data_IF_913532317843
#
_entry.id   IF_913532317843
#
_cell.length_a   1.000
_cell.length_b   1.000
_cell.length_c   1.000
_cell.angle_alpha   90.00
_cell.angle_beta   90.00
_cell.angle_gamma   90.00
#
_symmetry.space_group_name_H-M   'P 1'
#
loop_
_entity.id
_entity.type
_entity.pdbx_description
1 polymer ?
#
# COMPACT_ATOMS: atom_id res chain seq x y z
N UNK A 1 10.10 70.45 0.51
CA UNK A 1 10.58 68.59 0.73
C UNK A 1 9.63 67.87 1.53
N UNK A 2 9.61 68.17 3.05
CA UNK A 2 8.74 67.18 3.91
C UNK A 2 7.44 66.83 3.24
N UNK A 3 6.59 68.19 3.00
CA UNK A 3 5.40 67.87 2.51
C UNK A 3 5.02 66.93 0.94
N UNK A 4 6.55 67.11 0.35
CA UNK A 4 5.92 66.19 -0.99
C UNK A 4 6.88 64.42 -0.72
N UNK A 5 7.59 64.56 0.29
CA UNK A 5 7.25 62.88 0.54
C UNK A 5 6.76 62.54 1.14
N UNK A 6 5.70 63.13 2.32
CA UNK A 6 4.39 63.09 2.97
C UNK A 6 3.24 62.38 1.76
N UNK A 7 3.29 63.63 1.12
CA UNK A 7 1.95 63.27 -0.52
C UNK A 7 2.47 61.78 -1.36
N UNK A 8 3.92 61.63 -1.58
CA UNK A 8 4.61 60.21 -1.86
C UNK A 8 4.20 58.93 -1.13
N UNK A 9 4.75 59.07 0.16
CA UNK A 9 3.89 58.14 0.77
C UNK A 9 2.59 57.91 1.00
N UNK A 10 1.93 58.56 1.23
CA UNK A 10 0.30 58.58 1.62
C UNK A 10 -0.05 58.26 0.29
N UNK A 11 0.12 57.90 -0.76
CA UNK A 11 -0.47 57.45 -2.14
C UNK A 11 0.39 56.12 -2.63
N UNK A 12 1.76 56.19 -2.43
CA UNK A 12 2.36 54.72 -3.04
C UNK A 12 2.12 53.53 -1.96
N UNK A 13 2.42 53.55 -0.84
CA UNK A 13 2.54 52.69 0.23
C UNK A 13 1.00 52.24 0.54
N UNK A 14 -0.37 52.56 0.43
CA UNK A 14 -1.37 51.71 0.21
C UNK A 14 -1.77 51.31 -1.34
N UNK A 15 -0.75 51.92 -2.32
CA UNK A 15 -1.24 51.13 -3.66
C UNK A 15 -0.34 50.35 -3.86
N UNK A 16 0.89 49.93 -3.16
CA UNK A 16 2.05 48.88 -2.88
C UNK A 16 1.52 47.75 -2.14
N UNK A 17 0.82 47.73 -1.14
CA UNK A 17 0.26 47.22 -0.05
C UNK A 17 -1.21 46.03 -0.58
N UNK A 18 -1.81 46.96 -1.59
CA UNK A 18 -3.35 46.39 -2.20
C UNK A 18 -3.15 45.31 -3.33
N UNK A 19 -1.65 46.06 -4.18
CA UNK A 19 -1.40 45.13 -5.14
C UNK A 19 -0.70 43.75 -4.73
N UNK A 20 -0.19 44.08 -3.99
CA UNK A 20 1.19 43.05 -2.93
C UNK A 20 0.24 41.98 -2.65
N UNK A 21 -0.99 42.31 -2.20
CA UNK A 21 -1.47 41.06 -1.13
C UNK A 21 -2.43 40.38 -2.54
N UNK A 22 -2.93 41.20 -3.54
CA UNK A 22 -3.79 40.77 -4.61
C UNK A 22 -2.90 39.18 -5.41
N UNK A 23 -1.53 40.07 -5.51
CA UNK A 23 -0.71 39.00 -6.18
C UNK A 23 -0.21 38.11 -6.06
N UNK A 24 0.10 37.99 -4.20
CA UNK A 24 0.06 36.84 -3.37
C UNK A 24 -1.44 36.16 -3.38
N UNK A 25 -2.18 36.45 -3.42
CA UNK A 25 -3.58 35.46 -3.40
C UNK A 25 -4.05 34.74 -4.35
N UNK A 26 -3.59 35.34 -5.83
CA UNK A 26 -3.43 34.39 -7.04
C UNK A 26 -2.31 33.29 -6.77
N UNK A 27 -1.30 34.41 -6.34
CA UNK A 27 -0.54 32.78 -6.94
C UNK A 27 -0.74 31.61 -5.66
N UNK A 28 -1.18 31.90 -4.86
CA UNK A 28 -1.52 31.19 -3.68
C UNK A 28 -2.68 29.87 -4.03
N UNK A 29 -4.10 30.63 -5.10
CA UNK A 29 -4.94 30.17 -5.10
C UNK A 29 -4.69 29.02 -6.53
N UNK A 30 -3.74 29.29 -7.75
CA UNK A 30 -3.34 28.95 -8.53
C UNK A 30 -2.05 27.72 -7.86
N UNK A 31 -1.63 28.13 -6.80
CA UNK A 31 -0.74 27.00 -6.61
C UNK A 31 -1.34 25.59 -5.50
N UNK A 32 -2.39 26.54 -5.09
CA UNK A 32 -3.36 25.37 -4.73
C UNK A 32 -4.16 24.28 -5.23
N UNK A 33 -4.20 25.16 -6.35
CA UNK A 33 -5.18 24.10 -7.65
C UNK A 33 -4.51 23.32 -8.19
N UNK A 34 -2.99 23.44 -8.48
CA UNK A 34 -1.91 22.96 -9.06
C UNK A 34 -1.59 21.85 -8.11
N UNK A 35 -1.22 21.89 -6.95
CA UNK A 35 -0.93 20.42 -5.26
C UNK A 35 -2.80 19.91 -5.56
N UNK A 36 -3.45 20.77 -6.01
CA UNK A 36 -4.90 19.38 -5.74
C UNK A 36 -4.49 18.59 -6.84
N UNK A 37 -4.00 18.75 -7.98
CA UNK A 37 -4.18 17.99 -9.16
C UNK A 37 -2.82 17.27 -9.43
N UNK A 38 -1.65 17.83 -8.61
CA UNK A 38 -0.51 16.87 -8.21
C UNK A 38 -0.97 15.51 -7.05
N UNK A 39 -1.61 15.92 -6.20
CA UNK A 39 -2.04 15.04 -5.25
C UNK A 39 -3.34 14.21 -5.67
N UNK A 40 -3.78 14.29 -6.54
CA UNK A 40 -5.19 13.79 -7.33
C UNK A 40 -4.64 12.46 -8.18
N UNK A 41 -3.52 12.95 -8.89
CA UNK A 41 -2.62 12.34 -9.81
C UNK A 41 -1.54 11.20 -9.09
N UNK A 42 -1.14 11.58 -7.99
CA UNK A 42 -0.37 10.30 -7.09
C UNK A 42 -1.05 9.77 -5.96
N UNK A 43 -2.35 9.97 -6.10
CA UNK A 43 -3.11 9.12 -4.85
C UNK A 43 -2.67 7.44 -4.65
N UNK A 44 -3.06 7.22 -5.76
CA UNK A 44 -2.76 5.16 -6.22
C UNK A 44 -1.53 5.06 -5.27
N UNK A 45 0.05 5.70 -6.20
CA UNK A 45 1.22 5.14 -6.29
C UNK A 45 1.52 5.10 -4.80
N UNK A 46 1.12 6.25 -3.94
CA UNK A 46 1.43 6.72 -2.31
C UNK A 46 0.70 5.58 -1.73
N UNK A 47 -0.64 5.42 -2.23
CA UNK A 47 -1.32 4.38 -1.35
C UNK A 47 -0.68 2.69 -1.37
N UNK A 48 0.20 2.48 -2.61
CA UNK A 48 1.04 1.18 -3.12
C UNK A 48 1.93 1.36 -2.10
N UNK A 49 3.07 2.31 -2.10
CA UNK A 49 3.97 2.72 -1.57
C UNK A 49 4.22 2.27 0.40
N UNK A 50 3.15 2.87 0.85
CA UNK A 50 2.79 2.64 1.75
C UNK A 50 2.41 1.42 2.59
N UNK A 51 1.20 1.06 1.29
CA UNK A 51 1.08 -0.92 1.82
C UNK A 51 1.56 -1.67 1.19
N UNK A 52 3.23 -1.49 0.47
CA UNK A 52 4.06 -2.17 0.33
C UNK A 52 5.31 -2.03 1.67
N UNK A 53 5.24 -1.28 2.16
CA UNK A 53 5.99 -0.93 3.06
C UNK A 53 5.84 -1.59 4.56
N UNK A 54 4.45 -1.52 5.22
CA UNK A 54 3.86 -2.19 5.73
C UNK A 54 3.73 -3.68 5.75
N UNK A 55 3.74 -4.22 4.90
CA UNK A 55 3.35 -5.53 4.39
C UNK A 55 4.81 -6.06 4.52
N UNK A 56 6.16 -5.09 4.24
CA UNK A 56 7.35 -5.93 4.59
C UNK A 56 7.82 -5.44 6.03
N UNK A 57 7.24 -4.35 6.76
CA UNK A 57 7.87 -4.26 7.75
C UNK A 57 6.86 -5.22 9.01
N UNK A 58 6.24 -5.14 8.74
CA UNK A 58 5.00 -5.95 9.58
C UNK A 58 4.89 -7.91 9.53
N UNK A 59 5.56 -7.91 7.72
CA UNK A 59 5.78 -8.95 8.06
C UNK A 59 4.06 -9.75 7.70
N UNK A 60 3.60 -9.12 6.78
CA UNK A 60 2.06 -9.66 6.95
C UNK A 60 1.62 -11.26 6.12
N UNK A 61 2.34 -11.25 5.00
CA UNK A 61 2.33 -12.38 4.05
C UNK A 61 3.85 -12.32 3.53
N UNK A 62 4.52 -13.54 3.82
CA UNK A 62 5.87 -13.97 2.79
C UNK A 62 6.02 -14.09 1.79
N UNK A 63 6.92 -14.52 1.21
CA UNK A 63 7.74 -15.13 -0.16
C UNK A 63 7.02 -16.86 0.04
N UNK A 64 6.75 -17.58 -0.60
CA UNK A 64 5.92 -18.87 -0.31
C UNK A 64 5.04 -18.66 0.62
N UNK A 65 4.08 -18.09 0.85
CA UNK A 65 2.81 -18.49 1.09
C UNK A 65 2.00 -18.23 0.33
N UNK A 66 0.77 -19.27 0.37
CA UNK A 66 -0.60 -18.98 -0.59
C UNK A 66 -1.32 -17.95 -0.18
N UNK A 67 -2.06 -16.96 -0.77
CA UNK A 67 -2.88 -15.94 -0.25
C UNK A 67 -3.74 -15.67 -1.64
N UNK A 68 -4.99 -15.24 -1.23
CA UNK A 68 -6.08 -15.12 -2.34
C UNK A 68 -6.69 -13.77 -2.58
N UNK A 69 -6.22 -12.87 -3.84
CA UNK A 69 -6.66 -11.51 -3.89
C UNK A 69 -8.17 -11.44 -4.84
N UNK A 70 -9.20 -11.04 -4.45
CA UNK A 70 -10.11 -10.97 -5.16
C UNK A 70 -10.42 -12.30 -6.37
N UNK A 71 -10.57 -13.30 -5.81
CA UNK A 71 -10.55 -14.52 -6.82
C UNK A 71 -9.47 -15.36 -7.25
N UNK A 72 -8.65 -14.50 -7.49
CA UNK A 72 -7.23 -14.99 -7.89
C UNK A 72 -6.33 -15.49 -6.72
N UNK A 73 -6.22 -16.65 -6.74
CA UNK A 73 -5.34 -17.32 -5.31
C UNK A 73 -3.64 -17.93 -6.19
N UNK A 74 -2.78 -17.69 -5.25
CA UNK A 74 -1.81 -18.47 -5.66
C UNK A 74 -0.46 -18.36 -4.68
N UNK A 75 0.53 -18.83 -5.17
CA UNK A 75 1.64 -19.07 -4.03
C UNK A 75 2.40 -17.65 -4.58
N UNK A 76 2.88 -16.74 -3.75
CA UNK A 76 3.64 -15.75 -3.63
C UNK A 76 5.12 -15.78 -4.08
N UNK A 77 5.59 -15.70 -5.03
CA UNK A 77 6.81 -15.33 -5.42
C UNK A 77 7.89 -14.72 -5.17
N UNK A 78 7.35 -13.48 -5.17
CA UNK A 78 7.97 -12.28 -4.97
C UNK A 78 7.27 -10.87 -4.17
N UNK A 79 8.04 -10.70 -3.69
CA UNK A 79 7.20 -9.06 -3.04
C UNK A 79 8.05 -8.27 -3.37
N UNK A 80 7.52 -7.01 -3.96
CA UNK A 80 8.28 -6.02 -4.75
C UNK A 80 7.59 -4.53 -3.47
N UNK A 81 8.32 -3.19 -3.86
CA UNK A 81 7.81 -2.54 -2.97
C UNK A 81 6.19 -2.02 -3.09
N UNK A 82 5.91 -2.38 -4.42
CA UNK A 82 4.85 -1.31 -4.98
C UNK A 82 3.54 -2.46 -5.27
N UNK A 83 3.95 -3.95 -5.23
CA UNK A 83 3.07 -5.03 -6.06
C UNK A 83 3.65 -6.18 -5.61
N UNK A 84 3.22 -7.54 -5.71
CA UNK A 84 3.24 -8.79 -5.00
C UNK A 84 2.81 -9.64 -6.42
N UNK A 85 3.74 -10.22 -6.96
CA UNK A 85 3.58 -11.63 -7.88
C UNK A 85 3.50 -12.91 -7.22
N UNK A 86 2.42 -13.35 -7.75
CA UNK A 86 1.54 -14.36 -7.15
C UNK A 86 1.78 -15.87 -8.69
N UNK A 87 1.65 -17.02 -7.93
CA UNK A 87 1.51 -17.93 -9.59
C UNK A 87 0.15 -18.82 -8.72
N UNK A 88 -0.70 -19.30 -9.62
CA UNK A 88 -1.54 -19.93 -9.71
C UNK A 88 -1.20 -21.19 -10.07
N UNK A 89 -1.75 -22.06 -9.47
CA UNK A 89 -1.72 -23.77 -10.00
C UNK A 89 -1.81 -24.10 -10.89
N UNK A 90 -2.07 -23.74 -11.91
CA UNK A 90 -2.37 -23.33 -13.70
C UNK A 90 -1.08 -23.11 -13.98
N UNK A 91 0.04 -22.43 -13.51
CA UNK A 91 1.44 -22.06 -13.71
C UNK A 91 1.49 -20.42 -14.20
N UNK A 92 0.07 -19.60 -14.18
CA UNK A 92 -0.06 -18.23 -14.53
C UNK A 92 0.41 -17.07 -13.49
N UNK A 93 1.11 -16.40 -13.62
CA UNK A 93 1.76 -15.45 -12.64
C UNK A 93 0.85 -14.04 -13.16
N UNK A 94 0.61 -13.88 -11.69
CA UNK A 94 -0.40 -12.75 -11.33
C UNK A 94 0.69 -11.16 -10.78
N UNK A 95 0.35 -10.15 -11.36
CA UNK A 95 0.72 -8.97 -10.50
C UNK A 95 -0.37 -8.50 -10.31
N UNK A 96 -0.21 -7.95 -9.05
CA UNK A 96 -1.06 -7.30 -7.88
C UNK A 96 -0.65 -6.45 -7.28
N UNK A 97 -0.79 -5.07 -7.55
CA UNK A 97 -0.68 -4.08 -6.94
C UNK A 97 -0.91 -3.62 -5.57
N UNK A 98 -0.29 -3.36 -4.46
CA UNK A 98 -0.79 -3.23 -3.24
C UNK A 98 -1.99 -2.35 -2.56
N UNK A 99 -2.06 -1.42 -3.35
CA UNK A 99 -3.46 -0.68 -2.68
C UNK A 99 -4.75 -1.26 -2.92
N UNK A 100 -4.81 -2.34 -3.46
CA UNK A 100 -6.20 -3.13 -3.87
C UNK A 100 -6.30 -4.17 -3.06
N UNK A 101 -5.08 -4.37 -1.90
CA UNK A 101 -5.27 -5.98 -1.42
C UNK A 101 -5.77 -5.02 0.21
N UNK A 102 -6.24 -5.98 0.25
CA UNK A 102 -6.84 -6.34 1.52
C UNK A 102 -6.19 -7.12 2.95
N UNK A 103 -5.58 -6.59 3.84
CA UNK A 103 -4.49 -7.22 4.70
C UNK A 103 -5.77 -7.98 5.50
N UNK A 104 -5.12 -9.32 5.95
CA UNK A 104 -5.27 -10.36 7.08
C UNK A 104 -6.29 -11.26 6.46
N UNK A 105 -6.35 -11.63 4.97
CA UNK A 105 -7.17 -12.66 4.47
C UNK A 105 -6.98 -13.95 4.05
N UNK A 106 -5.32 -14.21 4.64
CA UNK A 106 -4.38 -15.18 4.52
C UNK A 106 -5.14 -15.99 5.65
N UNK A 107 -5.62 -15.79 6.61
CA UNK A 107 -5.93 -17.20 7.96
C UNK A 107 -7.23 -17.51 7.58
N UNK A 108 -8.06 -16.69 6.90
CA UNK A 108 -9.31 -17.04 6.13
C UNK A 108 -9.01 -18.16 4.63
N UNK A 109 -8.29 -18.07 4.03
CA UNK A 109 -7.41 -18.56 3.12
C UNK A 109 -7.05 -20.01 3.25
N UNK A 110 -6.05 -20.02 4.42
CA UNK A 110 -5.24 -20.96 5.04
C UNK A 110 -6.33 -22.00 6.05
N UNK A 111 -7.04 -21.27 6.61
CA UNK A 111 -8.44 -22.01 7.10
C UNK A 111 -9.45 -22.70 6.32
N UNK A 112 -9.74 -21.89 4.94
CA UNK A 112 -10.31 -22.65 4.05
C UNK A 112 -9.78 -23.60 3.39
N UNK A 113 -8.36 -23.62 3.13
CA UNK A 113 -7.53 -24.86 2.43
C UNK A 113 -7.27 -25.67 3.12
N UNK A 114 -7.54 -25.61 4.43
CA UNK A 114 -6.87 -26.61 5.50
C UNK A 114 -8.62 -27.59 5.82
N UNK A 115 -9.36 -26.55 5.55
CA UNK A 115 -10.76 -27.49 5.72
C UNK A 115 -11.35 -28.53 4.59
N UNK A 116 -10.98 -27.61 2.94
CA UNK A 116 -10.93 -28.25 2.12
C UNK A 116 -9.92 -29.86 1.89
N UNK A 117 -9.21 -29.55 1.79
CA UNK A 117 -7.84 -30.65 2.14
C UNK A 117 -8.70 -31.62 3.38
N UNK A 118 -8.96 -31.14 4.58
CA UNK A 118 -9.29 -32.58 5.46
C UNK A 118 -10.85 -33.09 4.70
N UNK A 119 -11.82 -32.65 4.10
CA UNK A 119 -12.74 -33.23 3.76
C UNK A 119 -12.11 -33.70 2.41
N UNK A 120 -11.36 -33.64 1.92
CA UNK A 120 -11.04 -34.05 0.86
C UNK A 120 -10.49 -35.61 1.17
N UNK A 121 -9.36 -35.50 2.39
CA UNK A 121 -8.85 -36.54 3.20
C UNK A 121 -9.57 -37.43 3.55
N UNK A 122 -10.69 -36.80 4.15
CA UNK A 122 -11.93 -37.85 4.74
C UNK A 122 -12.43 -38.58 3.53
N UNK A 123 -12.69 -38.32 2.99
CA UNK A 123 -13.63 -38.77 1.37
C UNK A 123 -13.13 -39.52 0.98
N UNK A 124 -11.65 -39.49 0.79
CA UNK A 124 -10.77 -40.63 0.21
C UNK A 124 -10.39 -41.62 0.89
N UNK A 125 -10.61 -41.57 2.16
CA UNK A 125 -10.27 -42.75 3.58
C UNK A 125 -8.96 -42.63 3.93
N UNK A 126 -8.29 -41.37 3.63
CA UNK A 126 -6.33 -41.02 3.88
C UNK A 126 -6.36 -40.32 5.84
N UNK A 127 -6.43 -41.26 6.24
CA UNK A 127 -6.22 -41.37 7.99
C UNK A 127 -4.52 -40.33 7.72
N UNK A 128 -4.34 -39.08 7.99
CA UNK A 128 -3.53 -38.32 8.94
C UNK A 128 -2.76 -39.02 9.76
N UNK A 129 -1.08 -39.02 9.12
CA UNK A 129 -0.44 -39.37 10.53
C UNK A 129 -0.28 -38.60 11.60
N UNK A 130 -0.43 -38.92 13.02
CA UNK A 130 0.20 -38.31 14.15
C UNK A 130 1.85 -37.71 14.02
N UNK A 131 2.24 -36.39 14.07
CA UNK A 131 3.79 -36.08 13.92
C UNK A 131 4.61 -36.81 14.99
N UNK A 132 5.09 -37.61 14.53
CA UNK A 132 6.29 -37.95 15.35
C UNK A 132 7.01 -36.92 15.71
N UNK A 133 7.55 -36.92 17.57
CA UNK A 133 8.73 -36.05 17.76
C UNK A 133 10.18 -37.17 17.78
N UNK A 134 10.80 -37.17 16.79
CA UNK A 134 11.76 -37.39 17.10
C UNK A 134 13.00 -36.90 18.19
N UNK A 135 13.04 -37.72 19.35
CA UNK A 135 13.98 -36.42 19.90
C UNK A 135 15.65 -37.49 19.82
N UNK A 136 16.05 -36.57 19.54
CA UNK A 136 17.81 -36.76 19.15
C UNK A 136 18.54 -36.75 20.87
N UNK A 137 18.77 -37.80 21.15
CA UNK A 137 19.51 -37.72 22.43
C UNK A 137 21.25 -37.83 22.46
N UNK A 138 21.96 -36.71 22.72
CA UNK A 138 23.18 -36.89 22.30
C UNK A 138 23.82 -37.73 23.30
N UNK A 139 24.44 -38.51 22.88
CA UNK A 139 25.59 -39.61 23.34
C UNK A 139 26.40 -38.90 24.23
N UNK A 140 26.41 -39.05 25.57
CA UNK A 140 27.83 -38.50 26.44
C UNK A 140 29.05 -39.26 26.00
#
# INVERSE_FOLDING_TARGET
MVAFIEKISQNTVPWLASHGIKILVILLAAAGIAGLAFGFGGQYLIRDIISGLFIVMENQYRVGDVVCFDGTCGLIEDISLRMTTLRDLDGVVHHVPHGETKPLKQWDVTGELRKRIKTAFDKEGIEIPFPQRVIHQAKS
#
